data_IF_311985214361
#
_entry.id   IF_311985214361
#
_cell.length_a   1.000
_cell.length_b   1.000
_cell.length_c   1.000
_cell.angle_alpha   90.00
_cell.angle_beta   90.00
_cell.angle_gamma   90.00
#
_symmetry.space_group_name_H-M   'P 1'
#
loop_
_entity.id
_entity.type
_entity.pdbx_description
1 polymer ?
#
# COMPACT_ATOMS: atom_id res chain seq x y z
N UNK A 1 12.62 24.19 15.95
CA UNK A 1 12.27 24.02 14.52
C UNK A 1 11.30 22.87 14.57
N UNK A 2 9.92 23.03 14.48
CA UNK A 2 9.22 22.02 14.15
C UNK A 2 8.83 21.25 12.91
N UNK A 3 8.92 19.87 12.96
CA UNK A 3 8.67 18.96 11.84
C UNK A 3 8.28 19.74 11.09
N UNK A 4 8.54 19.69 9.48
CA UNK A 4 7.86 19.42 8.64
C UNK A 4 7.12 18.38 8.59
N UNK A 5 5.78 18.27 8.95
CA UNK A 5 4.39 17.47 8.71
C UNK A 5 4.22 18.11 7.56
N UNK A 6 4.39 18.26 5.97
CA UNK A 6 3.47 17.81 5.03
C UNK A 6 2.76 17.06 4.83
N UNK A 7 1.24 17.26 5.11
CA UNK A 7 0.17 16.38 4.50
C UNK A 7 1.17 16.03 3.37
N UNK A 8 1.92 14.38 3.01
CA UNK A 8 2.56 13.92 2.55
C UNK A 8 1.22 13.88 1.07
N UNK A 9 1.34 14.34 0.46
CA UNK A 9 0.37 14.26 -1.07
C UNK A 9 0.28 13.14 -1.29
N UNK A 10 -0.83 12.43 -0.67
CA UNK A 10 -1.03 10.92 -0.63
C UNK A 10 -1.04 9.65 -1.36
N UNK A 11 -0.85 10.46 -2.76
CA UNK A 11 -0.69 10.34 -4.03
C UNK A 11 -1.95 9.66 -4.13
N UNK A 12 -1.79 8.62 -5.22
CA UNK A 12 -3.33 7.83 -5.49
C UNK A 12 -3.36 6.73 -4.86
N UNK A 13 -4.65 5.91 -4.37
CA UNK A 13 -4.49 4.44 -3.45
C UNK A 13 -4.55 3.78 -4.64
N UNK A 14 -3.16 3.48 -4.63
CA UNK A 14 -2.52 2.51 -5.83
C UNK A 14 -3.08 0.97 -5.39
N UNK A 15 -3.19 0.33 -4.26
CA UNK A 15 -3.02 -0.62 -3.48
C UNK A 15 -3.82 -0.91 -2.50
N UNK A 16 -4.97 -2.39 -2.01
CA UNK A 16 -5.01 -2.03 -0.54
C UNK A 16 -4.86 -3.36 -0.72
N UNK A 17 -4.57 -4.00 0.52
CA UNK A 17 -4.65 -5.35 1.03
C UNK A 17 -5.07 -5.94 2.42
N UNK A 18 -6.17 -6.77 2.56
CA UNK A 18 -5.87 -7.30 4.38
C UNK A 18 -5.35 -8.37 4.59
N UNK A 19 -4.57 -8.68 5.75
CA UNK A 19 -3.73 -9.58 6.09
C UNK A 19 -4.92 -10.38 6.79
N UNK A 20 -4.96 -11.98 6.19
CA UNK A 20 -5.93 -12.92 7.20
C UNK A 20 -5.11 -13.28 8.05
N UNK A 21 -5.87 -14.29 8.67
CA UNK A 21 -5.49 -15.32 10.17
C UNK A 21 -5.41 -14.12 11.27
N UNK A 22 -5.90 -13.60 10.96
CA UNK A 22 -5.48 -12.41 12.27
C UNK A 22 -4.23 -11.61 12.16
N UNK A 23 -3.34 -12.14 11.48
CA UNK A 23 -1.94 -11.69 11.29
C UNK A 23 -2.43 -9.63 11.11
N UNK A 24 -1.26 -9.16 11.48
CA UNK A 24 -1.28 -7.48 11.80
C UNK A 24 0.47 -7.49 11.25
N UNK A 25 0.77 -6.13 9.98
CA UNK A 25 2.11 -5.59 10.00
C UNK A 25 1.70 -4.46 10.39
N UNK A 26 2.89 -4.15 11.06
CA UNK A 26 3.05 -2.78 12.03
C UNK A 26 3.18 -1.35 10.60
N UNK A 27 2.96 -0.34 10.28
CA UNK A 27 2.85 0.64 9.20
C UNK A 27 4.24 0.66 8.94
N UNK A 28 5.20 0.46 10.61
CA UNK A 28 6.86 1.41 9.45
C UNK A 28 7.13 0.00 8.72
N UNK A 29 6.99 -1.20 9.40
CA UNK A 29 7.09 -2.41 7.88
C UNK A 29 6.37 -2.13 6.83
N UNK A 30 5.45 -2.19 7.22
CA UNK A 30 4.72 -1.91 5.93
C UNK A 30 5.47 -0.74 4.46
N UNK A 31 5.47 0.07 5.41
CA UNK A 31 6.22 1.38 4.61
C UNK A 31 7.55 1.44 3.99
N UNK A 32 8.53 0.77 4.72
CA UNK A 32 9.66 -0.25 4.51
C UNK A 32 9.78 -0.83 3.42
N UNK A 33 8.44 -1.96 3.35
CA UNK A 33 8.30 -2.63 2.05
C UNK A 33 7.69 -2.01 1.06
N UNK A 34 7.18 -1.37 1.57
CA UNK A 34 6.25 -0.43 0.15
C UNK A 34 7.01 0.54 -0.75
N UNK A 35 8.33 1.48 -0.05
CA UNK A 35 8.73 2.26 -0.41
C UNK A 35 10.12 1.43 -1.21
N UNK A 36 10.26 0.03 -0.76
CA UNK A 36 11.53 -1.03 -1.26
C UNK A 36 10.71 -1.15 -2.75
N UNK A 37 9.35 -1.78 -3.11
CA UNK A 37 8.55 -2.18 -3.95
C UNK A 37 8.20 -1.15 -4.80
N UNK A 38 8.17 -0.07 -4.58
CA UNK A 38 7.64 1.42 -5.05
C UNK A 38 8.93 1.65 -5.94
N UNK A 39 10.10 1.39 -5.41
CA UNK A 39 11.51 2.03 -5.96
C UNK A 39 11.22 3.86 -5.65
N UNK A 40 10.49 4.29 -4.40
CA UNK A 40 10.21 5.54 -4.23
C UNK A 40 10.34 5.91 -2.75
N UNK A 41 10.84 6.86 -2.60
CA UNK A 41 10.77 7.31 -1.20
C UNK A 41 9.18 8.17 -1.04
N UNK A 42 8.41 8.70 -2.07
CA UNK A 42 7.06 9.35 -1.91
C UNK A 42 5.66 8.63 -1.52
N UNK A 43 6.04 7.60 -0.76
CA UNK A 43 5.18 6.09 -0.38
C UNK A 43 4.78 6.64 0.91
N UNK A 44 3.70 6.12 0.92
CA UNK A 44 2.58 6.35 1.88
C UNK A 44 1.77 5.22 1.96
N UNK A 45 1.91 4.73 3.62
CA UNK A 45 0.63 3.71 4.02
C UNK A 45 -0.57 4.29 5.18
N UNK A 46 -1.03 3.57 4.75
CA UNK A 46 -2.45 3.98 5.74
C UNK A 46 -3.18 2.52 6.44
N UNK A 47 -3.48 2.57 7.62
CA UNK A 47 -3.96 0.94 8.18
C UNK A 47 -5.46 1.81 8.43
N UNK A 48 -6.50 1.18 7.54
CA UNK A 48 -7.91 1.63 8.01
C UNK A 48 -8.57 0.34 8.67
N UNK A 49 -9.05 1.11 9.88
CA UNK A 49 -9.71 -0.15 10.46
C UNK A 49 -11.51 -0.59 9.94
N UNK A 50 -11.63 -1.72 9.25
CA UNK A 50 -13.37 -1.84 8.96
C UNK A 50 -13.76 -2.13 9.95
N UNK A 51 -14.75 -2.06 10.66
CA UNK A 51 -15.55 -2.19 11.59
C UNK A 51 -16.23 -3.92 11.14
N UNK A 52 -16.03 -4.31 12.20
CA UNK A 52 -16.84 -6.14 11.56
C UNK A 52 -15.69 -6.78 10.95
N UNK A 53 -15.10 -5.98 10.04
CA UNK A 53 -14.01 -6.71 8.61
C UNK A 53 -12.52 -7.04 9.16
N UNK A 54 -11.84 -6.27 10.04
CA UNK A 54 -10.40 -6.60 10.35
C UNK A 54 -9.44 -5.06 10.18
N UNK A 55 -8.35 -5.87 9.60
CA UNK A 55 -7.65 -4.38 8.79
C UNK A 55 -7.66 -4.36 7.80
N UNK A 56 -7.45 -3.30 6.97
CA UNK A 56 -7.24 -3.07 5.63
C UNK A 56 -5.91 -1.94 5.28
N UNK A 57 -4.79 -2.37 4.92
CA UNK A 57 -3.88 -1.54 4.50
C UNK A 57 -3.60 -0.73 3.06
N UNK A 58 -4.10 0.46 3.17
CA UNK A 58 -4.01 1.51 1.78
C UNK A 58 -2.69 1.78 1.65
N UNK A 59 -1.60 1.90 0.30
CA UNK A 59 -1.00 1.71 0.01
C UNK A 59 -1.21 2.88 -0.89
N UNK A 60 -0.16 4.33 -0.98
CA UNK A 60 -0.35 5.25 -1.51
C UNK A 60 0.91 5.60 -2.16
N UNK A 61 1.02 5.98 -3.45
CA UNK A 61 2.43 6.21 -4.43
C UNK A 61 1.69 7.56 -5.44
N UNK A 62 2.97 8.86 -5.63
CA UNK A 62 2.80 9.05 -7.06
C UNK A 62 1.96 8.62 -8.02
N UNK A 63 0.98 9.30 -8.73
CA UNK A 63 0.72 8.93 -9.75
C UNK A 63 1.45 9.22 -11.45
N UNK A 64 2.66 9.29 -10.93
CA UNK A 64 4.08 9.26 -11.79
C UNK A 64 4.91 7.95 -11.51
N UNK A 65 4.49 6.84 -10.98
CA UNK A 65 5.05 5.64 -10.62
C UNK A 65 5.44 5.18 -12.31
N UNK A 66 6.60 4.79 -12.51
CA UNK A 66 6.85 4.17 -13.28
C UNK A 66 6.06 3.05 -14.49
N UNK A 67 6.00 2.06 -13.21
CA UNK A 67 4.68 0.69 -13.20
C UNK A 67 4.63 0.14 -12.06
N UNK A 68 2.90 0.53 -11.93
CA UNK A 68 2.72 0.02 -11.20
C UNK A 68 2.24 -1.47 -11.15
N UNK A 69 1.89 -2.07 -12.27
CA UNK A 69 2.33 -4.07 -12.25
C UNK A 69 3.58 -4.41 -11.57
N UNK A 70 4.71 -4.02 -12.07
CA UNK A 70 5.82 -4.32 -11.26
C UNK A 70 6.18 -3.73 -10.18
N UNK A 71 5.43 -3.07 -9.20
CA UNK A 71 5.48 -2.50 -7.73
C UNK A 71 4.18 -3.28 -7.10
N UNK A 72 3.53 -3.60 -7.64
CA UNK A 72 2.33 -4.95 -7.39
C UNK A 72 3.18 -5.85 -7.11
N UNK A 73 3.56 -6.61 -8.20
CA UNK A 73 4.39 -8.09 -8.02
C UNK A 73 5.41 -7.95 -7.30
N UNK A 74 5.79 -6.92 -7.23
CA UNK A 74 7.17 -6.99 -6.26
C UNK A 74 6.46 -6.91 -4.65
N UNK A 75 5.68 -5.68 -4.59
CA UNK A 75 5.01 -5.85 -3.08
C UNK A 75 4.35 -7.32 -2.45
N UNK A 76 3.32 -7.95 -3.60
CA UNK A 76 2.98 -9.55 -3.16
C UNK A 76 4.09 -10.02 -2.93
N UNK A 77 5.81 -10.44 -3.76
CA UNK A 77 6.45 -11.35 -3.19
C UNK A 77 7.21 -10.89 -2.11
N UNK A 78 7.12 -9.34 -1.70
CA UNK A 78 7.86 -9.31 -0.27
C UNK A 78 6.85 -9.62 0.80
N UNK A 79 5.64 -9.36 0.63
CA UNK A 79 4.70 -9.61 2.03
C UNK A 79 4.69 -11.01 1.92
N UNK A 80 4.97 -12.22 0.43
CA UNK A 80 5.20 -13.49 0.95
C UNK A 80 5.75 -14.16 0.76
N UNK A 81 7.61 -13.37 0.52
CA UNK A 81 8.35 -13.56 1.32
C UNK A 81 8.59 -13.77 2.90
N UNK A 82 7.85 -12.65 3.51
CA UNK A 82 7.89 -12.04 5.06
C UNK A 82 6.99 -13.27 5.37
N UNK A 83 6.08 -14.46 4.62
CA UNK A 83 5.31 -15.44 5.65
C UNK A 83 3.81 -15.02 5.61
N UNK A 84 3.52 -14.31 5.22
CA UNK A 84 2.51 -13.25 5.34
C UNK A 84 0.99 -13.33 4.55
N UNK A 85 0.07 -13.68 4.66
CA UNK A 85 -1.30 -14.66 4.21
C UNK A 85 -1.86 -12.92 3.68
N UNK A 86 -2.19 -12.65 2.55
CA UNK A 86 -2.77 -11.56 2.70
C UNK A 86 -3.60 -11.78 1.30
N UNK A 87 -4.77 -10.70 1.28
CA UNK A 87 -5.95 -10.78 -0.02
C UNK A 87 -5.13 -9.09 -0.29
N UNK A 88 -4.70 -9.19 -1.37
CA UNK A 88 -4.42 -7.69 -2.21
C UNK A 88 -5.15 -7.43 -3.15
N UNK A 89 -5.68 -6.46 -3.71
CA UNK A 89 -6.63 -5.90 -4.29
C UNK A 89 -5.71 -4.20 -5.13
N UNK A 90 -6.06 -4.64 -6.29
CA UNK A 90 -4.94 -3.08 -6.56
C UNK A 90 -6.27 -2.12 -7.78
N UNK A 91 -6.38 -0.79 -6.95
CA UNK A 91 -7.41 0.13 -7.36
C UNK A 91 -6.62 1.05 -8.81
N UNK A 92 -5.77 0.45 -9.54
CA UNK A 92 -5.12 1.13 -10.46
C UNK A 92 -5.68 0.70 -11.79
N UNK A 93 -6.50 -0.40 -12.08
CA UNK A 93 -7.29 -0.26 -12.91
C UNK A 93 -8.43 -0.11 -13.11
N UNK A 94 -9.29 0.73 -12.00
CA UNK A 94 -10.69 1.05 -12.18
C UNK A 94 -10.41 2.58 -12.70
N UNK A 95 -10.33 3.30 -14.23
CA UNK A 95 -10.50 4.04 -14.23
C UNK A 95 -12.16 4.88 -14.34
N UNK A 96 -12.37 5.57 -13.60
CA UNK A 96 -13.94 5.51 -13.29
C UNK A 96 -14.34 6.66 -14.80
N UNK A 97 -14.33 6.00 -15.89
CA UNK A 97 -14.70 6.60 -17.13
C UNK A 97 -14.89 5.54 -18.04
N UNK A 98 -16.03 4.62 -17.78
CA UNK A 98 -16.77 3.88 -18.99
C UNK A 98 -17.79 3.16 -18.51
N UNK A 99 -18.70 3.95 -19.31
CA UNK A 99 -20.23 3.59 -19.04
C UNK A 99 -20.88 4.84 -18.88
#
# INVERSE_FOLDING_TARGET
>A
MARLNPTQSLGVRWLFFRLRNGQSISPARLMSVWSEAAESNDCAVRREIIDGAGYVYALYAPNSLLSPRRVELRMRALLEEAGYAFTMGSLAGRHPGGG
#
